data_IF_054827663302
#
_entry.id   IF_054827663302
#
_cell.length_a   1.000
_cell.length_b   1.000
_cell.length_c   1.000
_cell.angle_alpha   90.00
_cell.angle_beta   90.00
_cell.angle_gamma   90.00
#
_symmetry.space_group_name_H-M   'P 1'
#
loop_
_entity.id
_entity.type
_entity.pdbx_description
1 polymer ?
#
# COMPACT_ATOMS: atom_id res chain seq x y z
N UNK A 1 -16.71 2.84 14.75
CA UNK A 1 -16.18 3.61 13.73
C UNK A 1 -14.74 3.85 14.33
N UNK A 2 -13.76 3.66 13.18
CA UNK A 2 -12.22 3.68 13.49
C UNK A 2 -12.17 5.08 12.61
N UNK A 3 -12.69 5.98 12.38
CA UNK A 3 -12.50 7.06 11.82
C UNK A 3 -11.57 7.96 12.24
N UNK A 4 -10.53 8.79 11.80
CA UNK A 4 -9.22 9.38 12.55
C UNK A 4 -10.09 10.83 12.96
N UNK A 5 -9.38 11.21 13.73
CA UNK A 5 -9.48 12.82 13.75
C UNK A 5 -9.35 13.63 12.71
N UNK A 6 -8.75 13.93 11.53
CA UNK A 6 -8.42 13.87 10.44
C UNK A 6 -9.11 13.77 9.51
N UNK A 7 -10.05 12.14 9.89
CA UNK A 7 -11.18 12.13 9.35
C UNK A 7 -10.82 10.93 7.94
N UNK A 8 -10.04 9.85 8.33
CA UNK A 8 -9.56 9.09 7.42
C UNK A 8 -9.98 7.85 7.63
N UNK A 9 -10.91 7.17 7.25
CA UNK A 9 -11.43 6.13 7.67
C UNK A 9 -11.06 5.01 7.00
N UNK A 10 -10.05 4.72 6.26
CA UNK A 10 -9.43 3.57 5.40
C UNK A 10 -7.71 3.50 5.57
N UNK A 11 -6.95 2.62 5.33
CA UNK A 11 -5.84 2.53 5.00
C UNK A 11 -5.67 1.46 3.69
N UNK A 12 -4.73 2.30 3.04
CA UNK A 12 -4.62 1.82 1.42
C UNK A 12 -3.27 1.03 1.72
N UNK A 13 -3.04 -0.22 1.66
CA UNK A 13 -2.21 -1.40 1.83
C UNK A 13 -1.27 -0.72 0.46
N UNK A 14 0.29 -1.44 0.40
CA UNK A 14 0.82 -1.37 -1.34
C UNK A 14 2.30 -2.06 -0.47
N UNK A 15 2.35 -3.03 -0.92
CA UNK A 15 3.72 -3.52 -1.06
C UNK A 15 4.39 -3.74 -2.30
N UNK A 16 5.81 -3.28 -2.33
CA UNK A 16 6.21 -3.39 -3.17
C UNK A 16 7.00 -5.17 -3.73
N UNK A 17 6.75 -6.13 -4.70
CA UNK A 17 6.84 -7.06 -4.56
C UNK A 17 8.53 -7.18 -4.99
N UNK A 18 9.40 -6.61 -5.40
CA UNK A 18 10.81 -7.14 -5.34
C UNK A 18 11.52 -6.48 -4.09
N UNK A 19 11.19 -5.88 -3.38
CA UNK A 19 11.77 -5.16 -2.31
C UNK A 19 11.23 -5.63 -1.09
N UNK A 20 9.63 -6.06 -1.20
CA UNK A 20 9.14 -6.09 -0.55
C UNK A 20 8.36 -4.93 0.88
N UNK A 21 8.68 -3.95 0.17
CA UNK A 21 8.40 -2.63 1.42
C UNK A 21 7.35 -2.39 1.07
N UNK A 22 7.04 -1.81 2.49
CA UNK A 22 5.10 -1.91 2.67
C UNK A 22 4.91 -0.50 2.49
N UNK A 23 3.56 -0.22 2.36
CA UNK A 23 3.24 1.56 2.37
C UNK A 23 2.09 1.51 3.00
N UNK A 24 1.87 2.18 4.06
CA UNK A 24 -0.11 2.46 4.67
C UNK A 24 -0.24 4.02 4.76
N UNK A 25 -0.75 3.69 3.40
CA UNK A 25 -1.87 5.57 3.27
C UNK A 25 -3.09 5.80 3.69
N UNK A 26 -2.99 6.60 4.56
CA UNK A 26 -4.32 6.64 5.18
C UNK A 26 -5.05 7.35 3.71
N UNK A 27 -6.69 6.85 3.76
CA UNK A 27 -7.03 7.78 2.42
C UNK A 27 -8.57 7.81 3.21
N UNK A 28 -9.99 7.99 2.50
CA UNK A 28 -11.01 8.22 2.82
C UNK A 28 -11.59 7.27 1.96
N UNK A 29 -12.48 6.50 2.04
CA UNK A 29 -13.43 5.71 1.24
C UNK A 29 -13.78 6.28 -0.01
N UNK A 30 -14.10 8.08 0.18
CA UNK A 30 -14.62 8.46 -0.74
C UNK A 30 -13.94 8.95 -2.03
N UNK A 31 -12.59 8.58 -1.83
CA UNK A 31 -11.54 9.79 -2.62
C UNK A 31 -11.57 8.85 -3.74
N UNK A 32 -11.98 9.79 -4.95
CA UNK A 32 -11.75 9.27 -6.27
C UNK A 32 -10.34 9.03 -6.89
N UNK A 33 -10.33 7.99 -7.65
CA UNK A 33 -9.50 7.46 -8.47
C UNK A 33 -8.20 8.64 -8.63
N UNK A 34 -8.21 9.73 -9.14
CA UNK A 34 -7.21 10.78 -9.55
C UNK A 34 -6.55 10.91 -8.31
N UNK A 35 -7.24 11.07 -7.41
CA UNK A 35 -6.70 11.90 -5.83
C UNK A 35 -5.98 10.45 -5.21
N UNK A 36 -6.57 9.55 -5.07
CA UNK A 36 -5.88 8.40 -4.74
C UNK A 36 -4.05 8.18 -5.93
N UNK A 37 -4.75 8.65 -6.69
CA UNK A 37 -2.91 8.25 -8.16
C UNK A 37 -2.54 9.71 -7.37
N UNK A 38 -2.80 10.47 -7.41
CA UNK A 38 -1.55 12.01 -6.98
C UNK A 38 -1.08 11.04 -5.47
N UNK A 39 -2.04 10.67 -4.25
CA UNK A 39 -1.34 9.92 -3.54
C UNK A 39 -0.21 9.00 -3.30
N UNK A 40 -0.18 8.44 -4.34
CA UNK A 40 0.84 7.53 -4.99
C UNK A 40 1.88 7.89 -5.26
N UNK A 41 1.68 8.63 -6.05
CA UNK A 41 2.81 9.67 -6.86
C UNK A 41 3.51 10.24 -5.43
N UNK A 42 2.82 10.99 -4.71
CA UNK A 42 3.60 11.90 -4.00
C UNK A 42 4.25 11.01 -2.78
N UNK A 43 3.66 10.01 -2.21
CA UNK A 43 4.14 9.12 -1.00
C UNK A 43 5.20 8.03 -1.59
N UNK A 44 4.81 7.87 -3.00
CA UNK A 44 5.59 6.36 -3.07
C UNK A 44 6.51 6.18 -4.07
N UNK A 45 5.99 6.75 -5.28
CA UNK A 45 6.84 6.99 -6.50
C UNK A 45 8.26 7.81 -5.95
N UNK A 46 8.01 8.64 -5.18
CA UNK A 46 8.76 9.94 -5.27
C UNK A 46 9.86 8.98 -4.56
N UNK A 47 9.76 7.93 -3.85
CA UNK A 47 10.94 7.42 -2.99
C UNK A 47 11.73 6.17 -3.86
N UNK A 48 10.48 5.51 -4.66
CA UNK A 48 11.01 4.63 -5.18
C UNK A 48 10.99 4.39 -7.03
N UNK A 49 10.44 5.60 -7.32
CA UNK A 49 10.82 5.54 -9.21
C UNK A 49 9.77 4.89 -9.52
N UNK A 50 9.42 4.73 -11.25
CA UNK A 50 8.22 4.07 -11.29
C UNK A 50 8.28 2.45 -10.96
N UNK A 51 6.72 2.22 -10.27
CA UNK A 51 6.44 1.16 -10.03
C UNK A 51 6.77 0.24 -10.99
N UNK A 52 7.15 -1.41 -10.76
CA UNK A 52 7.64 -2.10 -11.69
C UNK A 52 6.48 -3.39 -11.30
N UNK A 53 6.04 -3.63 -9.98
CA UNK A 53 5.43 -4.39 -9.76
C UNK A 53 4.58 -4.26 -8.14
N UNK A 54 3.39 -4.05 -8.30
CA UNK A 54 2.85 -4.14 -6.56
C UNK A 54 1.61 -4.91 -6.23
N UNK A 55 1.75 -5.41 -5.19
CA UNK A 55 -0.06 -6.15 -4.74
C UNK A 55 -0.17 -5.28 -4.07
N UNK A 56 -1.40 -5.28 -3.07
CA UNK A 56 -2.47 -4.28 -3.00
C UNK A 56 -3.57 -5.26 -2.59
N UNK A 57 -4.09 -4.51 -1.39
CA UNK A 57 -5.10 -4.91 -0.25
C UNK A 57 -6.68 -4.72 -1.31
N UNK A 58 -6.75 -4.15 -2.31
CA UNK A 58 -7.73 -3.84 -3.13
C UNK A 58 -7.89 -4.66 -4.16
N UNK A 59 -9.54 -4.53 -4.48
CA UNK A 59 -9.40 -5.84 -5.58
C UNK A 59 -9.06 -5.74 -7.20
N UNK A 60 -9.35 -6.56 -8.16
CA UNK A 60 -8.34 -6.50 -9.25
C UNK A 60 -9.27 -5.28 -9.58
N UNK A 61 -10.28 -4.69 -10.19
CA UNK A 61 -10.75 -4.13 -10.16
C UNK A 61 -10.60 -2.96 -10.38
N UNK A 62 -10.25 -2.82 -8.60
CA UNK A 62 -9.80 -1.15 -8.24
C UNK A 62 -8.27 -1.05 -8.68
N UNK A 63 -7.57 -1.97 -8.55
CA UNK A 63 -5.59 -2.11 -8.99
C UNK A 63 -5.80 -1.96 -10.98
N UNK A 64 -6.48 -2.33 -11.74
CA UNK A 64 -6.47 -2.32 -13.12
C UNK A 64 -7.23 -0.74 -13.41
N UNK A 65 -7.97 0.26 -12.55
CA UNK A 65 -8.65 1.43 -12.57
C UNK A 65 -7.41 2.16 -12.09
N UNK A 66 -6.46 1.52 -10.96
CA UNK A 66 -5.55 2.46 -10.59
C UNK A 66 -4.53 2.61 -11.40
N UNK A 67 -3.67 1.80 -12.39
CA UNK A 67 -2.76 1.30 -13.50
C UNK A 67 -3.53 2.63 -14.50
N UNK A 68 -4.67 2.42 -14.66
CA UNK A 68 -5.08 3.06 -16.01
C UNK A 68 -4.80 4.53 -15.51
N UNK A 69 -5.67 4.95 -14.76
CA UNK A 69 -5.40 6.57 -14.16
C UNK A 69 -3.38 6.83 -13.59
N UNK A 70 -2.58 5.92 -13.38
CA UNK A 70 -1.38 6.15 -13.36
C UNK A 70 -0.74 6.53 -14.75
N UNK A 71 -1.05 5.87 -15.55
CA UNK A 71 -0.67 5.77 -17.31
C UNK A 71 -0.77 7.30 -17.12
N UNK A 72 -2.00 7.54 -17.13
CA UNK A 72 -2.79 8.92 -17.91
C UNK A 72 -1.84 10.01 -16.85
N UNK A 73 -1.48 10.13 -15.63
CA UNK A 73 -1.15 11.17 -14.65
C UNK A 73 0.54 11.05 -15.40
N UNK A 74 1.05 10.13 -15.70
CA UNK A 74 2.25 10.32 -15.95
C UNK A 74 2.48 10.63 -17.66
N UNK A 75 1.79 10.30 -18.40
CA UNK A 75 1.25 10.59 -19.63
C UNK A 75 2.51 9.32 -20.47
N UNK A 76 2.76 8.06 -19.98
CA UNK A 76 3.26 7.62 -20.66
C UNK A 76 2.65 6.25 -20.58
N UNK A 77 2.97 5.07 -21.11
CA UNK A 77 2.22 3.99 -21.11
C UNK A 77 3.24 2.95 -20.57
N UNK A 78 2.73 2.69 -19.19
CA UNK A 78 3.04 1.29 -18.63
C UNK A 78 3.04 0.23 -19.15
N UNK A 79 4.03 -1.08 -18.95
CA UNK A 79 3.50 -2.09 -19.31
C UNK A 79 2.70 -2.53 -17.94
N UNK A 80 1.12 -3.44 -18.58
CA UNK A 80 0.50 -3.94 -17.80
C UNK A 80 0.73 -5.09 -17.50
N UNK A 81 1.54 -6.04 -18.41
CA UNK A 81 1.60 -7.17 -17.98
C UNK A 81 2.44 -7.20 -17.56
N UNK A 82 4.01 -6.61 -17.03
CA UNK A 82 4.87 -6.54 -16.08
C UNK A 82 4.37 -5.70 -14.72
N UNK A 83 3.40 -4.82 -14.86
CA UNK A 83 3.48 -3.98 -13.76
C UNK A 83 2.27 -3.97 -12.71
N UNK A 84 0.96 -4.91 -13.80
CA UNK A 84 -0.04 -5.22 -13.02
C UNK A 84 0.17 -6.75 -12.39
N UNK A 85 -0.85 -7.16 -11.72
CA UNK A 85 -0.12 -8.19 -10.61
C UNK A 85 -1.60 -8.93 -9.84
N UNK A 86 -2.92 -9.87 -10.25
CA UNK A 86 -4.21 -9.55 -9.48
C UNK A 86 -3.42 -10.46 -7.84
N UNK A 87 -3.52 -10.47 -7.18
CA UNK A 87 -3.54 -11.30 -5.75
C UNK A 87 -4.17 -12.26 -6.14
N UNK A 88 -3.30 -13.35 -6.63
CA UNK A 88 -3.96 -14.91 -7.37
C UNK A 88 -2.67 -15.32 -6.77
N UNK A 89 -1.53 -15.07 -6.44
CA UNK A 89 -0.47 -16.10 -5.32
C UNK A 89 -0.42 -16.27 -3.94
N UNK A 90 -0.73 -17.34 -3.65
CA UNK A 90 -0.99 -17.58 -2.30
C UNK A 90 -0.17 -17.09 -1.40
N UNK A 91 1.12 -16.49 -1.51
CA UNK A 91 2.15 -15.90 -0.94
C UNK A 91 2.11 -14.16 -0.85
N UNK A 92 1.39 -13.77 -1.92
CA UNK A 92 0.68 -12.36 -1.71
C UNK A 92 -0.14 -12.19 -1.31
N UNK A 93 -1.54 -12.95 -1.38
CA UNK A 93 -2.47 -12.96 -0.43
C UNK A 93 -1.93 -13.51 1.22
N UNK A 94 -1.12 -13.73 1.35
CA UNK A 94 -0.73 -14.15 2.75
C UNK A 94 -0.01 -13.06 3.28
N UNK A 95 0.90 -12.50 2.42
CA UNK A 95 1.51 -10.97 2.95
C UNK A 95 0.50 -10.10 3.34
N UNK A 96 -0.35 -9.84 2.71
CA UNK A 96 -1.78 -8.87 2.88
C UNK A 96 -2.23 -9.09 3.74
N UNK A 97 -2.78 -10.41 4.19
CA UNK A 97 -3.53 -10.94 5.46
C UNK A 97 -2.40 -10.57 6.74
N UNK A 98 -1.77 -10.88 6.59
CA UNK A 98 -0.58 -10.46 8.12
C UNK A 98 -0.23 -9.30 8.08
N UNK A 99 -0.17 -8.18 7.13
CA UNK A 99 -0.37 -6.58 7.14
C UNK A 99 -1.57 -6.27 7.47
N UNK A 100 -2.64 -6.53 6.72
CA UNK A 100 -4.65 -6.51 7.68
C UNK A 100 -4.22 -6.81 9.20
N UNK A 101 -4.39 -7.88 9.16
CA UNK A 101 -4.29 -8.38 10.71
C UNK A 101 -3.23 -6.99 11.76
N UNK A 102 -1.92 -7.27 11.40
CA UNK A 102 -1.55 -6.25 12.07
C UNK A 102 -1.76 -4.77 12.26
N UNK A 103 -2.06 -4.16 11.21
CA UNK A 103 -2.79 -2.75 11.43
C UNK A 103 -4.42 -2.87 11.88
N UNK A 104 -4.87 -4.11 11.97
CA UNK A 104 -6.28 -4.20 12.54
C UNK A 104 -5.72 -4.03 14.35
N UNK A 105 -4.65 -4.73 14.70
CA UNK A 105 -4.31 -4.52 16.04
C UNK A 105 -3.97 -3.07 16.47
N UNK A 106 -3.17 -2.37 15.55
CA UNK A 106 -2.91 -0.65 15.88
C UNK A 106 -4.00 -0.21 15.67
N UNK A 107 -5.12 0.10 14.83
CA UNK A 107 -6.30 0.59 14.65
C UNK A 107 -6.88 0.29 15.92
N UNK A 108 -7.02 -0.86 16.50
CA UNK A 108 -7.79 -0.79 17.86
C UNK A 108 -7.08 -0.16 18.68
N UNK A 109 -5.27 0.01 19.03
CA UNK A 109 -4.29 0.39 20.12
C UNK A 109 -4.82 1.57 20.14
N UNK A 110 -4.44 2.55 18.49
CA UNK A 110 -4.51 3.70 18.81
C UNK A 110 -6.01 4.21 18.26
N UNK A 111 -6.85 3.95 18.13
CA UNK A 111 -8.63 4.88 18.16
C UNK A 111 -8.38 5.63 17.33
N UNK A 112 -9.14 7.31 16.94
CA UNK A 112 -8.75 7.93 16.05
C UNK A 112 -7.16 8.54 16.24
N UNK A 113 -6.38 8.23 16.39
CA UNK A 113 -5.13 8.68 15.80
C UNK A 113 -4.25 7.55 15.07
N UNK A 114 -4.79 6.38 14.64
CA UNK A 114 -4.10 5.48 14.25
C UNK A 114 -2.81 5.85 13.10
N UNK A 115 -3.59 6.83 12.02
CA UNK A 115 -3.08 7.56 11.18
C UNK A 115 -1.70 8.45 11.03
N UNK A 116 -1.57 8.93 12.31
CA UNK A 116 -0.52 9.44 12.22
C UNK A 116 0.75 8.63 13.59
N UNK A 117 0.39 7.12 13.34
CA UNK A 117 1.47 6.56 14.17
C UNK A 117 1.37 5.30 12.76
N UNK A 118 1.02 5.50 11.63
CA UNK A 118 1.25 4.52 10.03
C UNK A 118 2.96 4.65 9.81
N UNK A 119 3.57 6.31 10.06
CA UNK A 119 4.72 6.25 9.43
C UNK A 119 6.03 5.21 10.42
N UNK A 120 5.43 5.32 11.90
CA UNK A 120 6.01 4.34 12.40
C UNK A 120 6.22 2.79 12.63
N UNK A 121 4.49 2.48 12.31
CA UNK A 121 4.44 1.22 12.07
C UNK A 121 4.93 0.98 10.92
N UNK A 122 5.34 1.45 9.89
CA UNK A 122 5.69 1.22 8.31
C UNK A 122 6.90 0.93 8.40
N UNK A 123 7.64 1.54 9.49
CA UNK A 123 8.90 1.77 9.97
C UNK A 123 9.67 0.34 10.38
N UNK A 124 8.85 0.40 10.93
CA UNK A 124 8.81 -1.32 12.20
C UNK A 124 8.71 -2.64 10.99
N UNK A 125 7.67 -1.98 10.32
CA UNK A 125 7.89 -3.43 9.62
C UNK A 125 8.88 -3.64 8.35
N UNK A 126 9.40 -2.57 7.98
CA UNK A 126 9.88 -3.04 6.89
C UNK A 126 11.37 -3.01 7.68
N UNK A 127 11.95 -2.60 8.54
CA UNK A 127 12.86 -2.94 9.34
C UNK A 127 12.85 -4.35 10.01
N UNK A 128 12.13 -4.94 10.14
CA UNK A 128 11.75 -6.28 10.51
C UNK A 128 11.75 -7.22 9.87
N UNK A 129 11.62 -6.96 8.74
CA UNK A 129 11.53 -7.82 7.43
C UNK A 129 12.77 -7.75 6.66
N UNK A 130 13.69 -6.81 6.71
CA UNK A 130 15.25 -6.64 6.38
C UNK A 130 16.25 -7.14 7.38
N UNK A 131 15.79 -7.09 8.77
CA UNK A 131 16.45 -8.18 9.57
C UNK A 131 16.15 -9.32 9.18
N UNK A 132 15.30 -10.57 9.28
CA UNK A 132 15.00 -11.39 8.93
C UNK A 132 15.91 -11.92 7.65
N UNK A 133 15.28 -11.15 6.45
CA UNK A 133 16.27 -11.73 5.06
C UNK A 133 18.21 -11.82 5.26
N UNK A 134 18.77 -10.74 6.70
CA UNK A 134 19.97 -10.52 7.04
C UNK A 134 20.16 -12.03 7.67
N UNK A 135 19.79 -12.32 8.58
CA UNK A 135 19.64 -13.29 9.51
C UNK A 135 19.48 -14.94 8.68
N UNK A 136 18.70 -14.87 7.70
CA UNK A 136 18.59 -15.79 6.96
C UNK A 136 19.57 -16.64 6.64
N UNK A 137 19.72 -17.80 6.49
CA UNK A 137 21.13 -18.49 5.96
C UNK A 137 20.84 -18.70 4.23
#
# INVERSE_FOLDING_TARGET
>A
DHKTAGGFDAIWVIVDRLTKSAHFLPIKESYKMEKLTRIYIKEVMRLHGVPVSIISDRDSRFTSRFWQSLQKAMGTQLDMSTAYHPQTDGQSERTIQTLEGMLRAYVIDFHKSWDTHLPLIKFSYNNSYHTSIKVAP
#
